data_IF_481345489400
#
_entry.id   IF_481345489400
#
_cell.length_a   1.000
_cell.length_b   1.000
_cell.length_c   1.000
_cell.angle_alpha   90.00
_cell.angle_beta   90.00
_cell.angle_gamma   90.00
#
_symmetry.space_group_name_H-M   'P 1'
#
loop_
_entity.id
_entity.type
_entity.pdbx_description
1 polymer ?
#
# COMPACT_ATOMS: atom_id res chain seq x y z
N UNK A 1 -29.50 20.00 5.78
CA UNK A 1 -28.54 19.18 6.53
C UNK A 1 -28.24 17.97 5.21
N UNK A 2 -26.70 18.44 4.80
CA UNK A 2 -26.08 17.66 3.51
C UNK A 2 -25.69 16.51 4.44
N UNK A 3 -25.97 15.38 4.78
CA UNK A 3 -24.86 14.23 4.85
C UNK A 3 -23.68 14.01 3.75
N UNK A 4 -22.74 14.48 3.59
CA UNK A 4 -21.40 13.62 3.56
C UNK A 4 -21.35 12.34 3.81
N UNK A 5 -21.89 11.31 2.49
CA UNK A 5 -20.97 9.92 2.60
C UNK A 5 -19.67 9.99 2.57
N UNK A 6 -19.44 10.17 3.70
CA UNK A 6 -17.99 9.59 3.81
C UNK A 6 -17.47 8.54 2.71
N UNK A 7 -16.06 8.49 1.96
CA UNK A 7 -16.07 7.88 0.67
C UNK A 7 -15.29 6.90 1.44
N UNK A 8 -14.99 5.50 0.74
CA UNK A 8 -14.43 4.24 1.26
C UNK A 8 -13.04 4.47 1.46
N UNK A 9 -12.44 5.65 0.28
CA UNK A 9 -11.16 5.51 0.13
C UNK A 9 -10.83 6.52 0.91
N UNK A 10 -11.86 7.49 1.96
CA UNK A 10 -10.68 8.16 2.79
C UNK A 10 -11.09 7.56 4.14
N UNK A 11 -11.63 6.18 4.31
CA UNK A 11 -11.84 5.85 5.51
C UNK A 11 -10.67 4.68 5.47
N UNK A 12 -10.34 4.19 4.09
CA UNK A 12 -9.04 3.25 4.12
C UNK A 12 -7.82 4.03 4.14
N UNK A 13 -8.02 5.03 3.83
CA UNK A 13 -6.57 6.31 3.74
C UNK A 13 -6.24 6.57 5.30
N UNK A 14 -7.34 6.88 5.90
CA UNK A 14 -7.05 7.28 7.83
C UNK A 14 -6.68 5.58 8.41
N UNK A 15 -7.21 4.70 8.04
CA UNK A 15 -6.87 3.29 8.22
C UNK A 15 -5.43 3.29 8.23
N UNK A 16 -5.02 2.88 6.86
CA UNK A 16 -3.18 2.81 6.37
C UNK A 16 -2.43 4.11 7.11
N UNK A 17 -2.91 5.27 7.36
CA UNK A 17 -1.69 5.88 7.56
C UNK A 17 -1.87 6.27 9.59
N UNK A 18 -2.79 5.27 9.89
CA UNK A 18 -3.48 5.25 11.73
C UNK A 18 -1.64 5.10 11.85
N UNK A 19 -1.14 5.71 12.62
CA UNK A 19 0.34 5.41 13.32
C UNK A 19 -0.18 5.12 15.17
N UNK A 20 -1.28 5.27 15.30
CA UNK A 20 -1.85 4.68 16.59
C UNK A 20 -1.62 3.37 16.97
N UNK A 21 -1.34 2.15 16.10
CA UNK A 21 -0.97 0.68 16.30
C UNK A 21 0.19 0.46 16.54
N UNK A 22 0.50 -0.35 17.59
CA UNK A 22 1.67 -0.85 17.58
C UNK A 22 2.03 -1.50 16.56
N UNK A 23 3.71 -1.29 15.75
CA UNK A 23 3.57 -1.90 14.09
C UNK A 23 5.01 -2.54 15.20
N UNK A 24 5.14 -2.63 16.15
CA UNK A 24 6.66 -3.73 16.81
C UNK A 24 6.37 -5.23 16.25
N UNK A 25 5.86 -5.74 15.74
CA UNK A 25 5.55 -6.85 15.47
C UNK A 25 6.11 -7.11 14.12
N UNK A 26 6.40 -6.20 13.61
CA UNK A 26 6.70 -5.85 11.81
C UNK A 26 8.99 -5.76 12.26
N UNK A 27 8.63 -5.52 13.10
CA UNK A 27 10.54 -4.98 13.05
C UNK A 27 11.13 -6.01 12.48
N UNK A 28 11.23 -6.99 12.81
CA UNK A 28 11.87 -8.44 12.45
C UNK A 28 12.13 -8.26 10.98
N UNK A 29 10.92 -8.65 10.25
CA UNK A 29 10.44 -8.34 8.57
C UNK A 29 11.24 -6.83 8.15
N UNK A 30 10.66 -5.53 8.17
CA UNK A 30 11.24 -4.58 7.80
C UNK A 30 12.34 -4.36 8.11
N UNK A 31 13.35 -4.28 9.18
CA UNK A 31 14.73 -3.83 9.47
C UNK A 31 15.58 -4.65 8.38
N UNK A 32 14.99 -5.87 8.43
CA UNK A 32 15.62 -6.51 7.14
C UNK A 32 15.55 -5.99 5.08
N UNK A 33 14.54 -4.98 5.52
CA UNK A 33 14.37 -4.61 3.93
C UNK A 33 15.68 -3.72 3.04
N UNK A 34 16.12 -3.82 1.72
CA UNK A 34 16.87 -3.48 1.16
C UNK A 34 16.54 -2.31 0.40
N UNK A 35 16.45 -1.40 0.45
CA UNK A 35 15.57 -0.30 -0.07
C UNK A 35 17.00 0.83 -0.29
N UNK A 36 16.43 2.07 -1.16
CA UNK A 36 17.29 3.17 -0.88
C UNK A 36 16.92 4.29 0.38
N UNK A 37 18.05 5.06 0.19
CA UNK A 37 17.61 6.14 1.97
C UNK A 37 16.59 7.07 0.92
N UNK A 38 16.00 7.46 2.09
CA UNK A 38 15.98 7.51 3.79
C UNK A 38 15.51 6.33 3.84
N UNK A 39 16.02 5.16 4.39
CA UNK A 39 15.99 4.01 5.01
C UNK A 39 14.85 3.79 6.19
N UNK A 40 15.16 4.64 6.84
CA UNK A 40 14.00 4.56 8.14
C UNK A 40 12.54 5.00 7.90
N UNK A 41 12.57 5.51 6.72
CA UNK A 41 10.96 6.22 6.05
C UNK A 41 10.09 4.90 5.23
N UNK A 42 11.06 3.92 4.81
CA UNK A 42 11.21 2.71 4.01
C UNK A 42 10.61 1.71 4.66
N UNK A 43 11.42 1.81 5.85
CA UNK A 43 10.80 0.89 7.53
C UNK A 43 9.67 1.28 7.89
N UNK A 44 9.12 2.42 8.24
CA UNK A 44 7.71 2.98 8.20
C UNK A 44 6.88 2.33 7.55
N UNK A 45 6.99 2.84 6.05
CA UNK A 45 6.00 2.29 4.68
C UNK A 45 5.90 0.82 5.06
N UNK A 46 7.45 -0.42 5.41
CA UNK A 46 6.77 -1.74 4.93
C UNK A 46 6.06 -1.64 6.40
N UNK A 47 6.29 -1.41 7.67
CA UNK A 47 5.36 -1.64 8.91
C UNK A 47 4.21 -1.64 8.35
N UNK A 48 3.37 -0.38 7.87
CA UNK A 48 1.77 -0.27 7.34
C UNK A 48 1.77 -0.88 6.18
N UNK A 49 2.61 -1.62 5.01
CA UNK A 49 2.24 -2.51 4.03
C UNK A 49 2.14 -4.14 4.62
N UNK A 50 2.85 -4.49 5.61
CA UNK A 50 2.46 -5.52 6.93
C UNK A 50 1.22 -5.89 6.82
N UNK A 51 1.05 -4.62 7.86
CA UNK A 51 -0.17 -4.26 8.27
C UNK A 51 -1.48 -4.36 7.34
N UNK A 52 -1.33 -3.20 6.56
CA UNK A 52 -2.53 -3.82 5.19
C UNK A 52 -2.74 -4.87 4.75
N UNK A 53 -1.55 -6.09 4.43
CA UNK A 53 -1.50 -7.31 4.20
C UNK A 53 -2.71 -8.22 4.83
N UNK A 54 -2.58 -8.08 6.28
CA UNK A 54 -3.18 -8.78 7.85
C UNK A 54 -4.40 -8.34 7.60
N UNK A 55 -4.81 -7.04 7.25
CA UNK A 55 -6.24 -6.22 7.06
C UNK A 55 -7.13 -6.29 5.85
N UNK A 56 -6.34 -6.26 4.76
CA UNK A 56 -7.16 -6.70 2.93
C UNK A 56 -7.92 -8.18 3.46
N UNK A 57 -8.00 -9.17 3.93
CA UNK A 57 -8.31 -9.99 4.53
C UNK A 57 -10.33 -9.45 5.06
N UNK A 58 -9.99 -8.56 5.84
CA UNK A 58 -11.00 -8.18 6.55
C UNK A 58 -12.13 -7.31 5.72
N UNK A 59 -11.45 -6.83 5.04
CA UNK A 59 -11.89 -5.99 3.80
C UNK A 59 -13.12 -6.25 2.61
N UNK A 60 -13.23 -7.69 2.79
CA UNK A 60 -13.74 -8.53 1.43
C UNK A 60 -15.61 -8.28 1.65
N UNK A 61 -16.06 -8.13 2.80
CA UNK A 61 -17.17 -8.40 3.09
C UNK A 61 -18.39 -6.81 2.52
N UNK A 62 -16.81 -5.66 2.56
CA UNK A 62 -17.39 -4.46 2.70
C UNK A 62 -17.31 -3.94 1.30
N UNK A 63 -15.80 -4.34 0.30
CA UNK A 63 -15.86 -3.70 -0.97
C UNK A 63 -14.86 -4.74 -1.82
N UNK A 64 -14.80 -4.90 -3.27
CA UNK A 64 -13.95 -5.96 -3.96
C UNK A 64 -12.51 -5.53 -3.33
N UNK A 65 -12.37 -6.37 -3.13
CA UNK A 65 -10.82 -6.63 -2.49
C UNK A 65 -9.81 -6.01 -3.64
N UNK A 66 -10.18 -6.25 -5.52
CA UNK A 66 -9.50 -5.34 -6.53
C UNK A 66 -9.46 -3.94 -6.21
N UNK A 67 -10.31 -3.15 -5.45
CA UNK A 67 -10.53 -1.99 -4.95
C UNK A 67 -9.52 -1.64 -4.36
N UNK A 68 -9.74 -2.36 -3.07
CA UNK A 68 -8.63 -2.28 -1.73
C UNK A 68 -7.73 -2.21 -2.30
N UNK A 69 -6.81 -3.14 -3.32
CA UNK A 69 -5.33 -3.17 -3.57
C UNK A 69 -4.91 -1.96 -4.43
N UNK A 70 -6.19 -1.73 -5.62
CA UNK A 70 -5.82 -0.59 -6.18
C UNK A 70 -5.35 0.75 -5.36
N UNK A 71 -6.78 1.01 -4.29
CA UNK A 71 -6.06 2.43 -3.42
C UNK A 71 -5.16 1.99 -2.55
N UNK A 72 -4.19 0.72 -2.33
CA UNK A 72 -3.33 0.72 -1.64
C UNK A 72 -2.17 0.66 -2.21
N UNK A 73 -2.22 0.46 -3.63
CA UNK A 73 -1.43 0.95 -4.81
C UNK A 73 -1.20 2.23 -5.33
N UNK A 74 -2.25 2.91 -4.95
CA UNK A 74 -2.23 4.41 -5.23
C UNK A 74 -1.56 5.45 -3.96
N UNK A 75 -1.81 4.47 -2.46
CA UNK A 75 -1.26 4.96 -1.40
C UNK A 75 0.39 4.93 -1.19
N UNK A 76 0.77 3.74 -1.99
CA UNK A 76 2.19 3.45 -1.90
C UNK A 76 2.91 3.88 -2.97
N UNK A 77 2.31 4.50 -4.40
CA UNK A 77 2.80 5.07 -5.20
C UNK A 77 2.70 6.66 -4.80
N UNK A 78 2.45 7.09 -3.65
CA UNK A 78 2.20 8.55 -3.19
C UNK A 78 3.42 8.69 -2.39
N UNK A 79 3.41 8.01 -1.47
CA UNK A 79 4.37 7.79 -0.39
C UNK A 79 5.80 7.65 -0.51
N UNK A 80 6.11 6.73 -2.18
CA UNK A 80 7.35 6.73 -2.43
C UNK A 80 7.87 7.77 -3.16
N UNK A 81 6.35 8.66 -3.92
CA UNK A 81 7.00 10.18 -4.82
C UNK A 81 7.01 11.19 -3.87
N UNK A 82 6.45 11.28 -3.00
CA UNK A 82 6.91 11.73 -1.76
C UNK A 82 8.29 11.98 -1.07
N UNK A 83 8.81 10.93 -0.99
CA UNK A 83 9.64 10.18 -0.69
C UNK A 83 11.03 10.81 -1.48
N UNK A 84 10.88 10.19 -2.98
CA UNK A 84 12.29 10.48 -4.04
C UNK A 84 11.61 11.32 -4.93
N UNK A 85 10.54 12.33 -4.82
CA UNK A 85 10.40 12.88 -5.83
C UNK A 85 9.70 12.03 -7.38
N UNK A 86 9.22 12.58 -7.93
CA UNK A 86 8.09 12.03 -9.02
C UNK A 86 9.49 12.47 -10.04
N UNK A 87 10.39 12.50 -10.37
CA UNK A 87 11.74 12.01 -11.42
C UNK A 87 12.29 11.07 -10.70
N UNK A 88 12.56 10.18 -9.52
CA UNK A 88 13.12 9.13 -9.19
C UNK A 88 12.18 8.02 -9.24
N UNK A 89 12.12 7.55 -10.74
CA UNK A 89 11.56 6.49 -11.29
C UNK A 89 11.97 5.56 -10.76
N UNK A 90 13.57 5.12 -11.06
CA UNK A 90 14.27 4.05 -10.81
C UNK A 90 14.18 3.62 -9.33
N UNK A 91 14.08 4.48 -8.66
CA UNK A 91 14.00 4.71 -6.70
C UNK A 91 12.85 3.97 -6.55
N UNK A 92 11.66 3.96 -6.88
CA UNK A 92 10.37 4.24 -6.83
C UNK A 92 10.12 2.64 -7.10
N UNK A 93 10.44 2.40 -8.43
CA UNK A 93 10.14 0.88 -8.83
C UNK A 93 10.90 0.32 -7.98
N UNK A 94 12.52 0.11 -7.66
CA UNK A 94 13.69 -0.63 -6.87
C UNK A 94 12.84 -0.64 -5.69
N UNK A 95 12.46 0.01 -4.60
CA UNK A 95 12.18 -0.18 -3.46
C UNK A 95 10.31 -0.54 -3.55
N UNK A 96 9.62 -0.29 -4.72
CA UNK A 96 8.40 -0.82 -4.51
C UNK A 96 8.24 -2.19 -4.97
N UNK A 97 9.07 -2.54 -5.57
CA UNK A 97 9.55 -4.29 -5.82
C UNK A 97 10.34 -4.72 -4.58
N UNK A 98 11.01 -3.85 -3.89
CA UNK A 98 11.45 -5.06 -2.28
C UNK A 98 10.11 -4.79 -1.70
N UNK A 99 9.11 -4.15 -1.69
CA UNK A 99 8.32 -4.01 -0.81
C UNK A 99 7.27 -5.20 -0.96
N UNK A 100 6.91 -5.11 -2.68
CA UNK A 100 6.40 -6.78 -3.72
C UNK A 100 7.02 -7.82 -2.62
N UNK A 101 8.50 -8.25 -2.28
CA UNK A 101 8.91 -8.97 -2.10
C UNK A 101 8.32 -9.46 -0.48
N UNK A 102 7.78 -8.80 0.08
CA UNK A 102 7.46 -8.93 1.64
C UNK A 102 6.14 -9.22 1.11
N UNK A 103 5.35 -9.23 0.65
CA UNK A 103 3.91 -9.83 0.08
C UNK A 103 4.19 -11.25 -0.04
N UNK A 104 5.55 -11.98 -0.80
CA UNK A 104 5.73 -13.33 -1.06
C UNK A 104 6.04 -13.71 0.20
N UNK A 105 7.21 -13.44 1.03
CA UNK A 105 7.95 -14.02 2.17
C UNK A 105 6.91 -13.39 3.56
N UNK A 106 6.06 -12.67 3.79
CA UNK A 106 5.84 -12.20 5.10
C UNK A 106 5.20 -13.53 5.80
N UNK A 107 3.62 -13.98 4.77
CA UNK A 107 3.32 -15.15 4.95
C UNK A 107 3.29 -16.13 4.02
N UNK A 108 4.38 -16.87 3.67
CA UNK A 108 4.23 -17.72 2.43
C UNK A 108 2.93 -18.78 2.88
N UNK A 109 2.59 -19.12 3.53
CA UNK A 109 1.38 -20.07 3.73
C UNK A 109 0.31 -19.87 2.90
N UNK A 110 -0.28 -18.40 2.79
CA UNK A 110 -1.24 -17.39 2.36
C UNK A 110 -0.86 -16.92 1.04
N UNK A 111 0.19 -17.10 0.39
CA UNK A 111 0.43 -17.10 -1.04
C UNK A 111 -0.50 -17.65 -2.12
N UNK A 112 -0.99 -19.11 -1.47
CA UNK A 112 -2.03 -19.68 -2.43
C UNK A 112 -3.48 -19.41 -2.18
N UNK A 113 -4.00 -18.48 -1.68
CA UNK A 113 -4.98 -17.86 -1.29
C UNK A 113 -5.33 -16.61 -1.97
N UNK A 114 -6.96 -16.52 -2.58
CA UNK A 114 -7.41 -15.96 -3.35
C UNK A 114 -7.37 -14.88 -2.77
N UNK A 115 -7.98 -14.25 -1.63
CA UNK A 115 -7.80 -13.05 -1.13
C UNK A 115 -6.43 -12.45 -1.20
N UNK A 116 -5.61 -13.25 -0.43
CA UNK A 116 -3.80 -12.90 -0.51
C UNK A 116 -3.56 -12.29 -1.95
N UNK A 117 -3.55 -12.78 -3.19
CA UNK A 117 -3.32 -13.03 -4.59
C UNK A 117 -3.97 -11.72 -4.76
N UNK A 118 -5.08 -11.40 -3.89
CA UNK A 118 -5.74 -9.44 -5.18
C UNK A 118 -5.50 -8.45 -4.18
N UNK A 119 -4.99 -9.03 -2.67
CA UNK A 119 -4.40 -7.89 -2.09
C UNK A 119 -2.38 -7.47 -2.08
N UNK A 120 -2.08 -8.37 -3.73
CA UNK A 120 -1.19 -8.08 -4.23
C UNK A 120 -0.94 -6.60 -4.96
N UNK A 121 -0.08 -6.22 -4.40
CA UNK A 121 0.16 -4.39 -5.21
C UNK A 121 0.08 -4.79 -6.29
N UNK A 122 0.54 -3.82 -7.49
CA UNK A 122 0.92 -3.78 -8.96
C UNK A 122 1.67 -2.74 -9.29
N UNK A 123 3.01 -3.52 -9.80
CA UNK A 123 4.28 -2.20 -9.96
C UNK A 123 4.21 -1.55 -11.11
N UNK A 124 3.15 -2.45 -12.18
CA UNK A 124 3.01 -1.02 -13.66
C UNK A 124 2.39 -0.02 -13.10
N UNK A 125 1.59 0.38 -11.90
CA UNK A 125 1.31 1.20 -11.34
C UNK A 125 2.04 2.11 -11.48
N UNK A 126 3.09 2.45 -11.03
CA UNK A 126 4.11 3.16 -11.19
C UNK A 126 4.75 3.62 -12.57
N UNK A 127 4.78 2.95 -13.35
CA UNK A 127 5.02 3.25 -14.89
C UNK A 127 3.89 4.47 -15.51
N UNK A 128 2.24 4.64 -14.58
CA UNK A 128 1.72 5.42 -14.97
C UNK A 128 1.82 6.83 -14.55
N UNK A 129 2.23 7.22 -15.92
CA UNK A 129 2.69 9.24 -15.92
C UNK A 129 1.54 9.61 -15.20
N UNK A 130 0.18 9.39 -15.16
CA UNK A 130 -0.97 10.06 -15.02
C UNK A 130 -1.57 9.52 -13.62
N UNK A 131 -0.65 8.78 -12.66
CA UNK A 131 -1.40 8.16 -11.58
C UNK A 131 -1.83 8.80 -10.77
N UNK A 132 -1.38 10.17 -10.67
CA UNK A 132 -2.34 10.86 -9.75
C UNK A 132 -3.62 11.53 -10.40
N UNK A 133 -3.43 11.56 -11.31
CA UNK A 133 -4.99 12.02 -12.24
C UNK A 133 -6.25 10.98 -11.95
N UNK A 134 -5.17 9.05 -12.39
CA UNK A 134 -5.90 7.79 -12.27
C UNK A 134 -6.71 8.00 -10.47
N UNK A 135 -5.42 8.45 -9.50
CA UNK A 135 -6.02 7.95 -7.90
C UNK A 135 -7.39 9.28 -7.94
N UNK A 136 -7.37 10.32 -8.04
CA UNK A 136 -8.16 11.23 -7.98
C UNK A 136 -9.30 10.76 -8.54
N UNK A 137 -9.75 10.58 -9.82
CA UNK A 137 -10.80 9.99 -10.11
C UNK A 137 -11.42 8.75 -9.73
N UNK A 138 -10.72 7.37 -9.54
CA UNK A 138 -10.75 6.30 -8.29
C UNK A 138 -10.93 6.69 -6.76
N UNK A 139 -10.63 7.37 -6.44
CA UNK A 139 -11.13 7.96 -4.79
C UNK A 139 -12.33 8.70 -5.01
N UNK A 140 -12.75 9.34 -5.61
CA UNK A 140 -14.55 9.81 -6.08
C UNK A 140 -15.67 8.91 -6.83
N UNK A 141 -14.99 7.77 -7.01
CA UNK A 141 -16.09 6.77 -7.47
C UNK A 141 -16.23 5.71 -6.26
N UNK A 142 -15.19 5.64 -5.23
CA UNK A 142 -15.18 4.92 -4.06
C UNK A 142 -15.60 5.42 -2.42
#
# INVERSE_FOLDING_TARGET
>A
MFYIKELFSEKFYEAVNNDSSDLSKYDHECNEIIVHEPRDEMIKICKKYLRYLEYCNLLHDEISLDNVSILFNYWLCGMLTHIYGANNTDKIITDFSALQLKWTYFDYSRINNQYYKKCKPELSMVNHHDWDKRKKLFDYEL
#
